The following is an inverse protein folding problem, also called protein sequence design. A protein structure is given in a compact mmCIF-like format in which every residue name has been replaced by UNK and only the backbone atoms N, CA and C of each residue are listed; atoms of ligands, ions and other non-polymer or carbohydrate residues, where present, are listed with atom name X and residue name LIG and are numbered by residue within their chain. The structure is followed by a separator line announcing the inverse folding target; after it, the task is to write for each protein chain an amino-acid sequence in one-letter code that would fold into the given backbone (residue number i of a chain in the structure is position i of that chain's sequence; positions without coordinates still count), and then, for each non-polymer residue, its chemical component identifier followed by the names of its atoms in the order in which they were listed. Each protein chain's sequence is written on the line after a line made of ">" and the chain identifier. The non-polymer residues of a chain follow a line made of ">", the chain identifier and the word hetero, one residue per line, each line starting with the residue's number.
data_IF_599032815164
#
_entry.id   IF_599032815164
#
_cell.length_a   1.000
_cell.length_b   1.000
_cell.length_c   1.000
_cell.angle_alpha   90.00
_cell.angle_beta   90.00
_cell.angle_gamma   90.00
#
_symmetry.space_group_name_H-M   'P 1'
#
loop_
_entity.id
_entity.type
_entity.pdbx_description
1 polymer ?
#
# COMPACT_ATOMS: atom_id res chain seq x y z
N UNK A 1 14.72 -3.04 -5.75
CA UNK A 1 13.52 -1.98 -6.54
C UNK A 1 13.25 -3.22 -7.37
N UNK A 2 12.25 -3.10 -8.12
CA UNK A 2 11.23 -4.27 -8.80
C UNK A 2 12.42 -4.36 -10.40
N UNK A 3 12.75 -5.95 -10.67
CA UNK A 3 13.59 -6.40 -11.84
C UNK A 3 13.09 -5.26 -13.08
N UNK A 4 14.00 -4.54 -13.46
CA UNK A 4 13.88 -3.39 -14.52
C UNK A 4 13.27 -4.09 -15.46
N UNK A 5 13.57 -5.84 -15.92
CA UNK A 5 13.23 -6.02 -16.92
C UNK A 5 11.45 -6.66 -17.09
N UNK A 6 10.67 -5.75 -16.02
CA UNK A 6 9.53 -6.93 -16.06
C UNK A 6 8.79 -5.30 -15.78
N UNK A 7 8.22 -5.77 -17.46
CA UNK A 7 7.16 -4.32 -17.77
C UNK A 7 6.39 -3.67 -17.00
N UNK A 8 5.72 -2.78 -16.94
CA UNK A 8 4.76 -2.02 -15.66
C UNK A 8 5.26 -2.87 -14.34
N UNK A 9 6.08 -3.23 -14.01
CA UNK A 9 6.87 -3.57 -12.45
C UNK A 9 6.00 -2.30 -11.55
N UNK A 10 5.02 -2.65 -10.73
CA UNK A 10 4.52 -1.31 -9.58
C UNK A 10 4.48 -2.42 -8.49
N UNK A 11 3.80 -1.54 -7.60
CA UNK A 11 3.23 -2.53 -6.24
C UNK A 11 1.21 -2.75 -6.60
N UNK A 12 1.50 -4.25 -6.42
CA UNK A 12 0.12 -4.85 -6.84
C UNK A 12 -0.17 -5.04 -5.36
N UNK A 13 0.40 -4.89 -4.12
CA UNK A 13 -0.59 -4.64 -3.14
C UNK A 13 0.03 -4.10 -2.05
N UNK A 14 -0.70 -3.35 -1.37
CA UNK A 14 -0.01 -2.58 -0.16
C UNK A 14 -1.15 -3.14 1.53
N UNK A 15 -0.06 -3.42 1.78
CA UNK A 15 -0.60 -3.87 3.20
C UNK A 15 -0.03 -2.90 4.74
N UNK A 16 -1.13 -2.76 5.30
CA UNK A 16 -1.06 -1.45 6.30
C UNK A 16 -1.52 -2.21 7.50
N UNK A 17 -0.12 -2.98 8.64
CA UNK A 17 -0.70 -3.50 10.22
C UNK A 17 -0.18 -2.45 11.34
N UNK A 18 -1.27 -1.92 12.36
CA UNK A 18 -1.15 -1.20 13.02
C UNK A 18 -0.92 -2.21 14.13
N UNK A 19 0.35 -1.39 14.56
CA UNK A 19 1.09 -1.98 15.73
C UNK A 19 0.79 -1.73 17.24
N UNK A 20 -0.41 -0.57 17.40
CA UNK A 20 -0.74 0.01 18.31
C UNK A 20 -2.40 0.32 18.35
N UNK A 21 -3.19 0.62 19.12
CA UNK A 21 -4.47 0.97 19.11
C UNK A 21 -4.06 2.74 19.10
N UNK A 22 -5.08 3.28 18.41
CA UNK A 22 -4.75 5.24 17.78
C UNK A 22 -6.36 5.47 19.22
N UNK A 23 -5.72 6.16 19.94
CA UNK A 23 -7.29 6.90 20.50
C UNK A 23 -8.19 8.04 19.65
N UNK A 24 -7.55 9.02 19.49
CA UNK A 24 -7.86 9.81 18.72
C UNK A 24 -7.25 10.06 17.33
N UNK A 25 -8.46 10.45 15.92
CA UNK A 25 -7.36 10.51 14.54
C UNK A 25 -6.34 9.38 14.00
N UNK A 26 -5.42 9.60 13.27
CA UNK A 26 -4.56 8.27 12.49
C UNK A 26 -5.27 7.54 11.92
N UNK A 27 -6.84 7.87 11.31
CA UNK A 27 -6.84 7.13 10.25
C UNK A 27 -6.15 6.56 9.13
N UNK A 28 -6.41 5.59 8.46
CA UNK A 28 -6.61 5.34 7.19
C UNK A 28 -7.16 6.10 6.24
N UNK A 29 -7.52 7.14 5.64
CA UNK A 29 -8.65 7.50 4.58
C UNK A 29 -8.40 7.31 3.41
N UNK A 30 -8.99 6.39 2.80
CA UNK A 30 -9.58 6.36 1.49
C UNK A 30 -10.59 7.60 0.51
N UNK A 31 -10.23 8.84 0.61
CA UNK A 31 -10.93 9.69 0.34
C UNK A 31 -11.64 9.55 -1.09
N UNK A 32 -11.93 9.15 -2.46
CA UNK A 32 -12.44 8.94 -3.40
C UNK A 32 -13.19 7.93 -2.88
N UNK A 33 -13.39 7.13 -2.00
CA UNK A 33 -14.30 5.98 -1.25
C UNK A 33 -14.91 6.34 -0.42
N UNK A 34 -14.57 7.58 0.26
CA UNK A 34 -15.81 8.38 1.53
C UNK A 34 -15.55 7.18 2.61
N UNK A 35 -14.03 6.29 2.71
CA UNK A 35 -13.89 5.42 3.69
C UNK A 35 -12.79 5.66 4.42
N UNK A 36 -12.92 5.26 6.21
CA UNK A 36 -11.50 5.93 6.93
C UNK A 36 -11.68 4.69 7.68
N UNK A 37 -10.70 4.13 7.88
CA UNK A 37 -10.34 2.88 9.05
C UNK A 37 -9.39 3.27 10.44
N UNK A 38 -9.98 3.21 10.85
CA UNK A 38 -9.74 3.23 12.54
C UNK A 38 -8.61 2.35 12.96
N UNK A 39 -7.30 2.74 13.42
CA UNK A 39 -6.35 2.27 13.89
C UNK A 39 -6.14 1.53 14.84
N UNK A 40 -6.62 -0.18 14.72
CA UNK A 40 -6.17 -0.98 15.91
C UNK A 40 -5.38 -1.99 16.09
N UNK A 41 -5.00 -1.76 17.56
CA UNK A 41 -3.98 -3.21 17.62
C UNK A 41 -4.20 -4.52 16.48
N UNK A 42 -3.43 -5.21 15.87
CA UNK A 42 -3.19 -6.24 15.47
C UNK A 42 -4.16 -6.91 14.23
N UNK A 43 -4.27 -5.46 13.59
CA UNK A 43 -5.78 -5.74 12.95
C UNK A 43 -5.02 -4.57 11.46
N UNK A 44 -5.38 -5.21 10.27
CA UNK A 44 -4.34 -4.90 9.17
C UNK A 44 -5.16 -4.24 7.71
N UNK A 45 -4.84 -3.62 6.61
CA UNK A 45 -5.53 -2.89 5.97
C UNK A 45 -4.66 -3.42 4.60
N UNK A 46 -5.47 -4.39 3.85
CA UNK A 46 -4.92 -4.88 2.77
C UNK A 46 -5.53 -4.25 1.19
N UNK A 47 -4.69 -3.47 0.70
CA UNK A 47 -5.64 -2.81 -1.07
C UNK A 47 -4.75 -2.92 -2.21
N UNK A 48 -5.24 -2.55 -3.36
CA UNK A 48 -4.71 -2.94 -4.60
C UNK A 48 -3.89 -1.96 -5.32
N UNK A 49 -3.10 -1.06 -4.84
CA UNK A 49 -3.10 0.61 -5.95
C UNK A 49 -2.61 0.54 -6.55
N UNK A 50 -2.47 -0.26 -7.21
CA UNK A 50 -2.33 -0.76 -9.23
C UNK A 50 -3.11 -2.01 -9.81
N UNK A 51 -3.56 -1.98 -10.73
CA UNK A 51 -3.52 -3.13 -11.54
C UNK A 51 -2.77 -4.07 -11.97
N UNK A 52 -3.01 -4.74 -12.10
CA UNK A 52 -2.07 -5.78 -12.34
C UNK A 52 -0.99 -5.78 -13.84
N UNK A 53 -0.13 -6.19 -14.43
CA UNK A 53 0.61 -6.21 -15.34
C UNK A 53 -0.33 -6.93 -16.59
N UNK A 54 -0.93 -7.95 -16.17
CA UNK A 54 -1.61 -8.79 -17.04
C UNK A 54 -3.25 -7.96 -17.51
N UNK A 55 -3.66 -6.84 -16.64
CA UNK A 55 -4.34 -6.18 -17.17
C UNK A 55 -4.66 -5.64 -18.76
N UNK A 56 -5.78 -6.11 -19.18
CA UNK A 56 -5.56 -6.42 -20.89
C UNK A 56 -5.80 -4.53 -21.24
N UNK A 57 -6.41 -3.87 -20.63
CA UNK A 57 -7.08 -2.02 -21.14
C UNK A 57 -5.71 -1.55 -20.90
N UNK A 58 -4.82 -1.65 -19.29
CA UNK A 58 -4.06 -0.45 -18.68
C UNK A 58 -3.12 -1.63 -17.94
N UNK A 59 -2.21 -2.17 -18.51
CA UNK A 59 -1.20 -2.70 -17.36
C UNK A 59 -0.63 -2.28 -16.26
N UNK A 60 -0.54 -1.85 -15.62
CA UNK A 60 0.18 -1.84 -14.49
C UNK A 60 -0.39 -0.04 -13.97
N UNK A 61 -1.38 0.17 -14.77
CA UNK A 61 -2.50 1.73 -14.50
C UNK A 61 -2.72 1.41 -12.97
N UNK A 62 -2.34 3.04 -12.56
CA UNK A 62 -2.74 3.08 -11.04
C UNK A 62 -4.66 2.91 -10.57
N UNK A 63 -4.71 2.01 -9.39
CA UNK A 63 -6.45 2.48 -9.43
C UNK A 63 -6.67 3.93 -8.11
N UNK A 64 -6.77 4.98 -8.89
CA UNK A 64 -7.15 6.33 -8.42
C UNK A 64 -7.89 5.90 -6.97
N UNK A 65 -8.81 5.45 -7.23
CA UNK A 65 -10.31 5.02 -6.50
C UNK A 65 -9.15 5.20 -4.43
N UNK A 66 -8.06 4.25 -4.99
CA UNK A 66 -7.47 3.51 -3.67
C UNK A 66 -6.06 4.83 -3.64
N UNK A 67 -6.51 5.61 -3.75
CA UNK A 67 -5.67 7.02 -3.28
C UNK A 67 -5.82 7.46 -1.82
N UNK A 68 -4.66 6.81 -0.65
CA UNK A 68 -4.76 7.13 0.67
C UNK A 68 -4.01 8.00 1.27
N UNK A 69 -4.38 8.42 2.45
CA UNK A 69 -3.35 9.16 3.20
C UNK A 69 -3.56 8.93 4.74
N UNK A 70 -2.19 8.86 5.60
CA UNK A 70 -2.67 8.78 6.86
C UNK A 70 -2.84 9.90 7.57
N UNK A 71 -4.02 10.40 8.33
CA UNK A 71 -4.70 11.06 8.88
C UNK A 71 -3.78 11.68 9.61
N UNK A 72 -3.43 12.71 10.58
CA UNK A 72 -2.92 13.23 11.73
C UNK A 72 -3.29 12.58 13.25
N UNK A 73 -2.20 11.62 13.84
CA UNK A 73 -2.96 11.21 15.22
C UNK A 73 -2.79 12.01 15.90
N UNK A 74 -3.86 12.38 17.47
CA UNK A 74 -3.25 12.96 17.83
C UNK A 74 -1.96 12.21 18.85
N UNK A 75 -2.29 10.65 19.49
CA UNK A 75 -1.21 10.31 20.16
C UNK A 75 -0.12 9.32 19.10
N UNK A 76 0.68 9.01 19.60
CA UNK A 76 1.73 7.89 18.57
C UNK A 76 0.77 6.75 18.06
N UNK A 77 1.09 6.75 16.79
CA UNK A 77 0.45 5.59 15.93
C UNK A 77 1.81 4.47 15.22
N UNK A 78 2.05 3.96 15.41
CA UNK A 78 2.51 2.92 14.92
C UNK A 78 2.33 1.87 13.58
N UNK A 79 2.93 1.45 12.83
CA UNK A 79 2.66 0.95 11.57
C UNK A 79 3.65 0.08 11.18
N UNK A 80 3.26 -0.90 10.55
CA UNK A 80 4.30 -1.91 9.48
C UNK A 80 3.65 -1.99 8.42
N UNK A 81 4.63 -1.32 7.15
CA UNK A 81 4.05 -1.53 5.88
C UNK A 81 4.60 -2.16 5.22
N UNK A 82 4.00 -3.18 4.57
CA UNK A 82 4.28 -4.13 3.26
C UNK A 82 4.38 -3.88 1.96
N UNK A 83 5.15 -3.44 1.21
CA UNK A 83 4.82 -3.40 -0.02
C UNK A 83 4.86 -4.53 -1.17
N UNK A 84 3.74 -5.00 -1.92
CA UNK A 84 4.17 -6.30 -2.49
C UNK A 84 4.27 -6.17 -4.33
N UNK A 85 4.49 -6.13 -4.69
CA UNK A 85 5.45 -5.65 -6.37
C UNK A 85 5.22 -6.90 -7.17
N UNK A 86 4.85 -6.69 -8.48
CA UNK A 86 4.39 -7.44 -9.53
C UNK A 86 5.26 -8.75 -10.09
N UNK A 87 6.53 -8.03 -9.86
CA UNK A 87 7.87 -8.90 -10.06
C UNK A 87 8.91 -9.07 -8.58
N UNK A 88 9.95 -9.82 -9.04
CA UNK A 88 11.13 -10.10 -7.90
C UNK A 88 11.18 -8.72 -7.91
N UNK A 89 11.81 -8.77 -6.37
CA UNK A 89 12.67 -7.77 -5.57
C UNK A 89 14.05 -7.94 -5.61
N UNK A 90 14.76 -7.29 -6.41
CA UNK A 90 16.15 -7.40 -6.45
C UNK A 90 16.81 -6.23 -5.54
N UNK A 91 17.36 -6.82 -4.45
CA UNK A 91 17.90 -5.72 -3.64
C UNK A 91 19.26 -5.08 -3.82
N UNK A 92 19.83 -3.99 -3.45
CA UNK A 92 20.93 -3.36 -3.42
C UNK A 92 21.84 -4.50 -3.90
N UNK A 93 22.61 -4.55 -4.84
CA UNK A 93 23.88 -5.36 -5.06
C UNK A 93 23.50 -6.85 -5.90
N UNK A 94 22.11 -7.58 -6.00
CA UNK A 94 21.86 -8.53 -6.96
C UNK A 94 21.97 -8.41 -8.80
N UNK A 95 22.30 -7.14 -9.22
CA UNK A 95 22.88 -7.07 -10.41
C UNK A 95 24.15 -6.81 -10.47
N UNK A 96 25.01 -8.11 -10.92
CA UNK A 96 25.98 -7.82 -11.44
C UNK A 96 26.60 -8.44 -12.98
#
# INVERSE_FOLDING_TARGET
>A
MCDPRVSHCNRVATIFVYLNDVQSGGETRFSQLEVSIKPREGMAVLFFPAKLPTDEEDPGGLAERLMHESMTAVDEKYILQQFVWSGSYIGPGAIR
#
